data_IF_089587500752
#
_entry.id   IF_089587500752
#
_cell.length_a   1.000
_cell.length_b   1.000
_cell.length_c   1.000
_cell.angle_alpha   90.00
_cell.angle_beta   90.00
_cell.angle_gamma   90.00
#
_symmetry.space_group_name_H-M   'P 1'
#
loop_
_entity.id
_entity.type
_entity.pdbx_description
1 polymer ?
#
# COMPACT_ATOMS: atom_id res chain seq x y z
N UNK A 1 17.06 -21.26 -9.88
CA UNK A 1 15.53 -21.90 -8.96
C UNK A 1 16.10 -21.16 -7.38
N UNK A 2 16.90 -20.85 -7.13
CA UNK A 2 17.07 -19.79 -6.04
C UNK A 2 16.17 -18.38 -6.12
N UNK A 3 16.21 -17.93 -7.63
CA UNK A 3 15.59 -16.35 -7.56
C UNK A 3 13.52 -17.16 -7.30
N UNK A 4 13.10 -17.65 -8.38
CA UNK A 4 11.66 -18.09 -7.93
C UNK A 4 11.60 -17.88 -6.37
N UNK A 5 12.56 -18.62 -5.81
CA UNK A 5 12.32 -19.03 -3.93
C UNK A 5 12.02 -17.59 -3.91
N UNK A 6 13.37 -16.51 -3.76
CA UNK A 6 13.26 -15.41 -3.03
C UNK A 6 12.10 -14.95 -3.20
N UNK A 7 11.51 -14.78 -4.50
CA UNK A 7 10.55 -13.89 -4.50
C UNK A 7 9.35 -14.31 -3.79
N UNK A 8 8.70 -15.53 -4.01
CA UNK A 8 7.51 -16.59 -3.65
C UNK A 8 7.87 -15.67 -1.99
N UNK A 9 8.75 -15.83 -1.38
CA UNK A 9 9.41 -15.53 0.09
C UNK A 9 9.32 -13.86 0.40
N UNK A 10 8.92 -13.29 -0.61
CA UNK A 10 9.54 -11.84 -0.51
C UNK A 10 7.72 -11.78 -0.44
N UNK A 11 7.06 -12.18 -1.85
CA UNK A 11 5.28 -11.56 -1.35
C UNK A 11 4.82 -12.88 -0.42
N UNK A 12 5.01 -13.49 0.34
CA UNK A 12 4.93 -14.48 1.59
C UNK A 12 4.72 -12.96 2.50
N UNK A 13 6.31 -13.15 2.90
CA UNK A 13 6.44 -12.34 4.19
C UNK A 13 6.15 -10.40 3.66
N UNK A 14 6.05 -10.01 2.12
CA UNK A 14 5.59 -8.61 2.06
C UNK A 14 4.42 -8.68 2.40
N UNK A 15 2.65 -9.80 2.65
CA UNK A 15 1.91 -9.90 2.77
C UNK A 15 1.63 -9.74 4.65
N UNK A 16 2.85 -9.90 5.18
CA UNK A 16 2.03 -9.38 6.60
C UNK A 16 2.30 -8.64 7.10
N UNK A 17 3.09 -7.89 7.20
CA UNK A 17 2.72 -5.98 7.23
C UNK A 17 1.49 -5.49 6.46
N UNK A 18 1.07 -5.90 5.23
CA UNK A 18 -0.09 -5.25 4.77
C UNK A 18 -1.30 -5.44 5.68
N UNK A 19 -1.71 -7.15 6.25
CA UNK A 19 -2.72 -7.17 6.66
C UNK A 19 -2.60 -6.30 8.11
N UNK A 20 -1.45 -6.65 8.85
CA UNK A 20 -0.90 -6.05 10.16
C UNK A 20 -2.10 -4.74 10.56
N UNK A 21 -1.75 -4.22 9.48
CA UNK A 21 -1.79 -2.47 9.05
C UNK A 21 -2.95 -1.95 8.69
N UNK A 22 -3.73 -3.48 7.87
CA UNK A 22 -5.17 -3.07 7.42
C UNK A 22 -5.88 -3.27 8.73
N UNK A 23 -5.75 -4.66 9.53
CA UNK A 23 -6.51 -4.76 10.75
C UNK A 23 -6.47 -3.55 11.41
N UNK A 24 -5.10 -2.59 11.77
CA UNK A 24 -4.71 -1.58 12.86
C UNK A 24 -5.77 -0.22 12.00
N UNK A 25 -5.67 -0.35 10.67
CA UNK A 25 -6.30 0.63 9.99
C UNK A 25 -8.08 0.62 10.41
N UNK A 26 -8.44 -0.66 10.25
CA UNK A 26 -10.02 -0.90 10.31
C UNK A 26 -10.74 -0.41 11.46
N UNK A 27 -9.75 -1.27 12.79
CA UNK A 27 -9.66 -0.79 14.03
C UNK A 27 -9.43 1.08 14.44
N UNK A 28 -9.35 1.69 13.85
CA UNK A 28 -8.70 2.97 13.88
C UNK A 28 -10.26 3.36 13.28
N UNK A 29 -10.03 3.15 12.17
CA UNK A 29 -11.65 4.09 11.72
C UNK A 29 -12.71 3.60 11.73
N UNK A 30 -13.03 2.13 12.37
CA UNK A 30 -14.07 2.46 13.35
C UNK A 30 -14.41 2.95 14.68
N UNK A 31 -13.12 3.05 15.62
CA UNK A 31 -12.86 4.07 16.21
C UNK A 31 -13.57 5.16 16.38
N UNK A 32 -13.11 6.18 15.15
CA UNK A 32 -13.00 7.36 14.84
C UNK A 32 -14.73 7.38 14.13
N UNK A 33 -15.37 6.23 13.98
CA UNK A 33 -16.51 6.74 13.30
C UNK A 33 -16.14 7.58 11.78
N UNK A 34 -15.50 7.49 11.22
CA UNK A 34 -14.83 8.14 10.02
C UNK A 34 -16.00 7.80 8.77
N UNK A 35 -16.82 6.53 9.05
CA UNK A 35 -17.71 5.87 7.82
C UNK A 35 -18.72 6.61 8.16
N UNK A 36 -19.39 7.30 8.60
CA UNK A 36 -20.49 8.05 9.42
C UNK A 36 -20.45 9.30 8.42
N UNK A 37 -20.10 9.92 8.19
CA UNK A 37 -19.60 10.96 7.39
C UNK A 37 -19.58 10.73 5.94
N UNK A 38 -19.62 9.47 5.60
CA UNK A 38 -19.54 9.41 3.90
C UNK A 38 -21.09 9.50 3.64
N UNK A 39 -21.52 10.61 2.23
CA UNK A 39 -22.44 10.63 1.90
C UNK A 39 -23.17 8.92 1.23
N UNK A 40 -24.49 9.01 1.89
CA UNK A 40 -25.26 7.56 1.44
C UNK A 40 -25.35 7.41 -0.18
N UNK A 41 -25.35 8.29 -1.14
CA UNK A 41 -25.27 8.04 -2.31
C UNK A 41 -23.79 7.56 -2.87
N UNK A 42 -22.44 7.81 -1.59
CA UNK A 42 -21.34 7.46 -2.22
C UNK A 42 -20.52 6.43 -1.41
N UNK A 43 -21.97 5.82 -0.43
CA UNK A 43 -21.87 4.12 0.42
C UNK A 43 -21.53 3.36 -0.65
N UNK A 44 -20.59 2.47 -1.28
CA UNK A 44 -20.35 1.46 -1.80
C UNK A 44 -20.93 0.50 -0.70
N UNK A 45 -21.58 -0.72 -1.29
CA UNK A 45 -22.08 -1.86 -0.26
C UNK A 45 -20.97 -1.97 0.55
N UNK A 46 -21.44 -2.11 1.53
CA UNK A 46 -19.84 -2.72 2.41
C UNK A 46 -20.20 -4.58 2.50
N UNK A 47 -19.53 -4.94 1.33
CA UNK A 47 -19.65 -6.48 1.61
C UNK A 47 -18.19 -7.07 2.21
N UNK A 48 -18.31 -8.16 2.74
CA UNK A 48 -16.71 -9.07 2.77
C UNK A 48 -15.92 -8.96 0.90
N UNK A 49 -16.48 -9.08 0.03
CA UNK A 49 -16.25 -8.90 -1.31
C UNK A 49 -15.14 -7.64 -1.88
N UNK A 50 -16.13 -6.48 -1.23
CA UNK A 50 -15.38 -5.53 -1.55
C UNK A 50 -13.79 -5.38 -0.32
N UNK A 51 -13.73 -6.04 0.58
CA UNK A 51 -12.86 -6.16 1.81
C UNK A 51 -11.91 -7.22 0.83
N UNK A 52 -12.06 -8.35 0.56
CA UNK A 52 -11.51 -8.86 -0.92
C UNK A 52 -10.75 -8.35 -2.26
N UNK A 53 -11.09 -7.83 -2.54
CA UNK A 53 -11.20 -6.83 -3.95
C UNK A 53 -9.97 -5.78 -2.95
N UNK A 54 -10.29 -5.17 -2.02
CA UNK A 54 -9.67 -4.62 -1.59
C UNK A 54 -7.60 -4.85 -1.07
N UNK A 55 -7.93 -5.47 -0.50
CA UNK A 55 -6.63 -6.82 -0.15
C UNK A 55 -5.85 -7.48 -1.43
N UNK A 56 -6.58 -7.75 -2.07
CA UNK A 56 -5.74 -8.04 -3.94
C UNK A 56 -5.35 -7.13 -4.33
N UNK A 57 -6.13 -5.84 -4.08
CA UNK A 57 -5.27 -4.88 -4.84
C UNK A 57 -4.24 -4.37 -3.67
N UNK A 58 -4.11 -4.18 -2.83
CA UNK A 58 -2.95 -3.88 -1.87
C UNK A 58 -1.91 -4.76 -2.01
N UNK A 59 -2.40 -6.40 -2.06
CA UNK A 59 -1.08 -6.97 -2.06
C UNK A 59 -0.45 -7.02 -3.96
N UNK A 60 -1.40 -6.44 -4.46
CA UNK A 60 -0.79 -6.50 -6.09
C UNK A 60 -0.01 -5.39 -6.22
N UNK A 61 -0.37 -4.33 -5.70
CA UNK A 61 0.39 -3.04 -5.96
C UNK A 61 1.08 -2.41 -4.84
N UNK A 62 1.64 -2.51 -3.28
CA UNK A 62 2.24 -2.21 -2.62
C UNK A 62 3.46 -3.92 -2.57
N UNK A 63 2.84 -5.12 -2.76
CA UNK A 63 3.88 -6.30 -2.86
C UNK A 63 4.19 -6.83 -4.18
N UNK A 64 3.27 -7.27 -4.84
CA UNK A 64 3.82 -8.13 -6.20
C UNK A 64 4.45 -7.18 -7.13
N UNK A 65 3.95 -6.00 -7.56
CA UNK A 65 4.48 -5.02 -8.42
C UNK A 65 5.43 -4.54 -8.24
N UNK A 66 5.51 -4.02 -6.85
CA UNK A 66 7.03 -3.49 -6.19
C UNK A 66 8.49 -4.42 -6.88
N UNK A 67 8.04 -5.81 -6.07
CA UNK A 67 9.04 -7.24 -6.28
C UNK A 67 9.16 -7.08 -7.32
N UNK A 68 8.08 -7.69 -8.12
CA UNK A 68 9.15 -7.49 -9.58
C UNK A 68 9.18 -6.51 -10.32
N UNK A 69 9.14 -5.05 -9.83
CA UNK A 69 9.95 -4.01 -10.70
C UNK A 69 11.42 -4.25 -9.73
N UNK A 70 11.83 -4.51 -8.62
CA UNK A 70 12.54 -4.55 -7.78
C UNK A 70 13.29 -5.58 -8.34
N UNK A 71 12.89 -6.74 -8.35
CA UNK A 71 13.71 -7.78 -9.60
C UNK A 71 14.12 -7.19 -10.93
N UNK A 72 13.13 -6.92 -11.54
CA UNK A 72 13.37 -6.55 -13.35
C UNK A 72 14.84 -5.72 -13.31
N UNK A 73 14.50 -4.61 -12.22
CA UNK A 73 15.18 -3.11 -12.45
C UNK A 73 16.32 -2.54 -11.76
N UNK A 74 16.52 -3.67 -10.24
CA UNK A 74 17.52 -3.13 -9.59
C UNK A 74 19.01 -4.24 -9.93
N UNK A 75 18.97 -4.87 -10.56
CA UNK A 75 20.31 -5.34 -10.94
C UNK A 75 21.09 -4.15 -12.27
N UNK A 76 20.02 -3.48 -12.30
CA UNK A 76 20.37 -2.49 -13.77
C UNK A 76 20.85 -1.00 -12.75
N UNK A 77 20.56 -0.52 -11.92
CA UNK A 77 20.25 0.77 -11.09
C UNK A 77 21.47 0.67 -10.60
N UNK A 78 22.34 1.57 -10.40
CA UNK A 78 23.79 2.51 -9.43
C UNK A 78 23.66 2.40 -8.36
N UNK A 79 22.14 2.52 -7.76
CA UNK A 79 22.05 3.13 -6.34
C UNK A 79 22.27 1.53 -5.61
N UNK A 80 22.82 2.03 -4.39
CA UNK A 80 22.46 1.12 -3.15
C UNK A 80 21.00 0.85 -2.67
N UNK A 81 20.79 -0.34 -2.70
CA UNK A 81 19.55 -0.94 -2.88
C UNK A 81 18.34 -0.40 -1.75
N UNK A 82 18.54 -0.48 -0.04
CA UNK A 82 17.61 0.46 0.22
C UNK A 82 17.05 1.77 0.35
N UNK A 83 18.18 2.35 0.35
CA UNK A 83 17.65 3.63 0.66
C UNK A 83 17.24 4.80 -0.29
N UNK A 84 17.37 4.13 -1.81
CA UNK A 84 17.07 4.65 -2.95
C UNK A 84 15.66 3.87 -3.39
N UNK A 85 15.53 2.60 -3.04
CA UNK A 85 14.07 1.87 -3.35
C UNK A 85 13.20 2.76 -2.44
N UNK A 86 13.31 2.69 -1.47
CA UNK A 86 12.89 3.93 -0.16
C UNK A 86 12.32 5.08 -0.83
N UNK A 87 13.39 6.13 -0.97
CA UNK A 87 13.35 7.27 -1.63
C UNK A 87 12.60 7.43 -2.65
N UNK A 88 12.61 7.10 -3.58
CA UNK A 88 11.48 6.81 -4.81
C UNK A 88 10.57 6.46 -4.69
N UNK A 89 9.73 5.24 -3.89
CA UNK A 89 8.93 4.88 -3.55
C UNK A 89 7.95 6.06 -2.69
N UNK A 90 8.72 6.81 -2.08
CA UNK A 90 8.43 7.36 -1.24
C UNK A 90 7.99 8.91 -2.07
N UNK A 91 8.79 9.08 -2.80
CA UNK A 91 8.50 10.20 -3.71
C UNK A 91 7.85 10.27 -4.95
N UNK A 92 6.92 9.25 -5.55
CA UNK A 92 6.17 8.13 -6.32
C UNK A 92 5.14 8.78 -5.20
N UNK A 93 4.67 8.06 -4.22
CA UNK A 93 3.95 8.34 -3.50
C UNK A 93 3.14 9.78 -3.31
N UNK A 94 4.39 10.56 -2.41
CA UNK A 94 4.14 11.97 -2.52
C UNK A 94 3.89 12.83 -3.60
N UNK A 95 4.50 12.43 -4.69
CA UNK A 95 4.11 13.31 -5.78
C UNK A 95 3.08 12.94 -7.28
N UNK A 96 2.75 11.23 -6.57
CA UNK A 96 1.40 11.22 -7.70
C UNK A 96 0.19 10.58 -6.53
N UNK A 97 0.58 9.74 -5.86
CA UNK A 97 -0.73 8.78 -4.92
C UNK A 97 -1.77 9.93 -4.42
N UNK A 98 -0.51 10.89 -3.66
CA UNK A 98 -1.07 11.45 -2.70
C UNK A 98 -2.22 13.25 -3.38
N UNK A 99 -1.81 13.44 -4.25
CA UNK A 99 -2.32 14.85 -4.69
C UNK A 99 -3.60 14.06 -5.51
N UNK A 100 -3.38 12.66 -6.28
CA UNK A 100 -4.44 12.41 -7.07
C UNK A 100 -5.77 11.83 -6.28
N UNK A 101 -5.34 11.25 -5.11
CA UNK A 101 -6.31 10.67 -4.22
C UNK A 101 -7.29 11.88 -3.44
N UNK A 102 -6.22 13.02 -2.99
CA UNK A 102 -7.20 14.19 -2.55
C UNK A 102 -7.29 15.01 -3.27
N UNK A 103 -7.23 14.85 -4.72
CA UNK A 103 -8.28 15.46 -6.33
C UNK A 103 -9.59 14.84 -5.91
N UNK A 104 -9.38 12.85 -5.86
CA UNK A 104 -10.45 12.35 -6.13
C UNK A 104 -11.57 12.28 -5.23
N UNK A 105 -10.77 12.57 -3.67
CA UNK A 105 -11.61 12.29 -2.47
C UNK A 105 -12.35 14.03 -2.70
N UNK A 106 -11.73 14.82 -3.07
CA UNK A 106 -12.38 16.37 -3.36
C UNK A 106 -14.04 16.26 -3.91
N UNK A 107 -13.85 15.41 -5.28
CA UNK A 107 -14.49 14.90 -6.13
C UNK A 107 -15.50 14.57 -6.28
N UNK A 108 -15.41 13.52 -4.90
CA UNK A 108 -16.90 12.60 -4.38
C UNK A 108 -16.95 12.91 -2.94
N UNK A 109 -15.98 14.26 -2.36
CA UNK A 109 -17.06 14.88 -1.51
C UNK A 109 -16.80 13.88 -0.12
N UNK A 110 -16.10 13.09 -0.49
CA UNK A 110 -15.22 12.28 0.93
C UNK A 110 -14.51 13.07 1.84
N UNK A 111 -15.11 12.61 3.24
CA UNK A 111 -14.39 13.62 4.69
C UNK A 111 -13.01 13.36 3.90
N UNK A 112 -12.54 15.07 4.91
CA UNK A 112 -11.14 15.34 4.94
C UNK A 112 -10.35 13.72 6.15
N UNK A 113 -10.89 13.77 6.71
CA UNK A 113 -10.28 12.59 7.53
C UNK A 113 -9.94 11.62 7.08
N UNK A 114 -10.87 10.70 6.53
CA UNK A 114 -10.60 9.74 5.67
C UNK A 114 -9.95 9.41 4.55
N UNK A 115 -10.23 10.71 3.96
CA UNK A 115 -9.24 10.37 3.16
C UNK A 115 -7.73 10.90 3.48
N UNK A 116 -7.44 11.83 4.57
CA UNK A 116 -5.92 11.39 5.55
C UNK A 116 -5.68 10.46 6.02
N UNK A 117 -6.94 9.79 7.32
CA UNK A 117 -6.11 8.14 7.48
C UNK A 117 -5.97 7.28 6.31
N UNK A 118 -7.13 7.52 5.47
CA UNK A 118 -6.80 6.25 3.60
C UNK A 118 -4.85 6.44 3.91
N UNK A 119 -4.99 7.71 2.87
CA UNK A 119 -3.13 7.76 2.75
C UNK A 119 -2.09 8.13 3.97
N UNK A 120 -2.27 8.20 5.06
CA UNK A 120 -1.36 7.51 6.45
C UNK A 120 -1.04 6.03 6.26
N UNK A 121 -2.46 5.58 6.05
CA UNK A 121 -2.27 3.71 6.05
C UNK A 121 -1.52 3.46 4.67
N UNK A 122 -1.46 4.03 4.11
CA UNK A 122 -1.15 3.74 2.51
C UNK A 122 0.53 3.88 2.35
N UNK A 123 0.76 5.21 2.95
CA UNK A 123 2.22 5.15 3.60
C UNK A 123 2.80 4.24 4.29
N UNK A 124 2.19 3.82 5.24
CA UNK A 124 2.49 2.88 6.05
C UNK A 124 2.73 1.32 5.88
N UNK A 125 1.73 1.15 4.72
CA UNK A 125 1.89 -0.20 3.81
C UNK A 125 3.01 -0.71 3.29
N UNK A 126 2.63 1.11 1.86
CA UNK A 126 4.21 0.99 1.36
C UNK A 126 5.65 1.14 2.13
N UNK A 127 5.38 1.52 2.92
CA UNK A 127 7.04 1.70 3.98
C UNK A 127 7.11 0.03 4.31
N UNK A 128 6.30 -0.24 5.22
CA UNK A 128 6.38 -1.79 5.50
C UNK A 128 6.35 -2.32 4.39
N UNK A 129 5.87 -2.89 3.53
CA UNK A 129 6.24 -3.55 2.16
C UNK A 129 7.48 -3.81 1.34
N UNK A 130 7.87 -2.24 1.04
CA UNK A 130 9.23 -1.65 1.00
C UNK A 130 10.48 -2.28 1.67
N UNK A 131 10.45 -2.38 2.90
CA UNK A 131 11.24 -2.68 3.83
C UNK A 131 11.62 -4.72 3.58
N UNK A 132 10.32 -4.86 3.68
CA UNK A 132 10.21 -6.35 3.18
C UNK A 132 11.30 -6.96 1.76
N UNK A 133 10.93 -6.37 0.96
CA UNK A 133 10.86 -6.37 -0.23
C UNK A 133 12.64 -6.48 -0.75
N UNK A 134 13.32 -5.14 0.25
CA UNK A 134 14.42 -4.80 0.35
C UNK A 134 15.29 -5.35 1.26
N UNK A 135 14.96 -6.04 2.43
CA UNK A 135 15.91 -7.09 3.22
C UNK A 135 15.67 -8.68 2.32
N UNK A 136 14.52 -8.74 1.79
CA UNK A 136 15.16 -10.62 1.38
C UNK A 136 15.52 -10.30 0.03
N UNK A 137 15.73 -9.29 -0.81
CA UNK A 137 16.10 -9.17 -2.52
C UNK A 137 17.54 -8.76 -2.26
N UNK A 138 17.79 -7.99 -0.93
CA UNK A 138 19.70 -7.91 -1.14
C UNK A 138 20.27 -8.89 -0.85
N UNK A 139 19.85 -9.97 -0.44
CA UNK A 139 20.41 -11.27 0.17
C UNK A 139 20.59 -12.65 -0.96
#
# INVERSE_FOLDING_TARGET
>A
MEMAKIFIITVIYGTIPLVIVSVIQAIIESSLKLHQQIPEESRAARGFELYLLQFVSDLFFFVILPTLVYYWVYPIMPFSGYKSGVAVGIAAYALGSLPYATSLGLRLKLPTPLIVSTLFFNLLKLTAALGVITHYMNY
#
